data_IF_362498261899
#
_entry.id   IF_362498261899
#
_cell.length_a   1.000
_cell.length_b   1.000
_cell.length_c   1.000
_cell.angle_alpha   90.00
_cell.angle_beta   90.00
_cell.angle_gamma   90.00
#
_symmetry.space_group_name_H-M   'P 1'
#
loop_
_entity.id
_entity.type
_entity.pdbx_description
1 polymer ?
#
# COMPACT_ATOMS: atom_id res chain seq x y z
N UNK A 1 16.04 3.75 -32.06
CA UNK A 1 17.01 4.60 -32.48
C UNK A 1 18.89 3.54 -32.39
N UNK A 2 19.01 3.92 -33.64
CA UNK A 2 20.28 3.16 -33.58
C UNK A 2 21.25 3.63 -32.76
N UNK A 3 21.75 3.15 -32.09
CA UNK A 3 23.04 3.27 -30.77
C UNK A 3 24.15 3.59 -31.25
N UNK A 4 24.66 2.87 -32.43
CA UNK A 4 25.77 3.69 -33.61
C UNK A 4 25.93 4.49 -34.01
N UNK A 5 25.05 4.79 -34.87
CA UNK A 5 24.43 5.98 -35.23
C UNK A 5 24.57 7.27 -34.12
N UNK A 6 23.70 7.16 -33.05
CA UNK A 6 24.41 7.89 -31.60
C UNK A 6 25.36 8.14 -31.30
N UNK A 7 26.05 7.08 -30.92
CA UNK A 7 27.48 7.13 -30.35
C UNK A 7 28.49 8.23 -31.63
N UNK A 8 28.27 7.87 -32.66
CA UNK A 8 28.81 8.66 -34.20
C UNK A 8 28.54 10.03 -34.05
N UNK A 9 27.32 10.47 -34.01
CA UNK A 9 26.63 11.94 -33.45
C UNK A 9 27.41 12.56 -32.93
N UNK A 10 27.42 11.68 -31.42
CA UNK A 10 27.93 12.69 -30.13
C UNK A 10 29.32 13.32 -30.43
N UNK A 11 30.11 11.93 -31.26
CA UNK A 11 31.52 12.22 -31.40
C UNK A 11 31.76 13.35 -32.19
N UNK A 12 30.62 13.54 -33.66
CA UNK A 12 30.70 14.55 -34.43
C UNK A 12 30.55 15.51 -33.66
N UNK A 13 29.61 16.14 -33.07
CA UNK A 13 28.73 17.09 -31.98
C UNK A 13 30.00 17.73 -31.11
N UNK A 14 30.66 16.63 -30.59
CA UNK A 14 31.77 17.06 -29.60
C UNK A 14 32.97 17.69 -30.53
N UNK A 15 33.32 17.13 -31.42
CA UNK A 15 34.47 17.60 -32.44
C UNK A 15 34.19 18.85 -33.23
N UNK A 16 33.08 19.17 -33.85
CA UNK A 16 32.81 20.34 -34.49
C UNK A 16 32.30 21.07 -33.58
N UNK A 17 31.80 21.65 -32.09
CA UNK A 17 31.54 22.27 -31.10
C UNK A 17 30.29 22.81 -31.85
N UNK A 18 29.69 22.17 -32.41
CA UNK A 18 28.15 22.95 -32.75
C UNK A 18 27.16 21.44 -32.72
N UNK A 19 26.32 22.19 -32.82
CA UNK A 19 25.05 21.23 -32.95
C UNK A 19 23.78 21.83 -33.70
N UNK A 20 23.26 21.29 -35.09
CA UNK A 20 22.23 21.87 -35.22
C UNK A 20 21.52 20.58 -36.30
N UNK A 21 20.26 20.63 -36.85
CA UNK A 21 19.64 19.55 -37.29
C UNK A 21 20.16 19.13 -38.42
N UNK A 22 20.22 20.77 -39.10
CA UNK A 22 20.63 21.07 -40.61
C UNK A 22 22.39 20.60 -41.03
N UNK A 23 22.87 20.52 -39.61
CA UNK A 23 24.47 19.91 -39.43
C UNK A 23 24.47 18.33 -39.39
N UNK A 24 24.07 17.71 -38.43
CA UNK A 24 23.41 16.58 -38.22
C UNK A 24 23.09 15.78 -39.62
N UNK A 25 22.08 16.44 -40.26
CA UNK A 25 21.28 15.65 -41.59
C UNK A 25 22.64 15.97 -42.84
N UNK A 26 23.44 16.94 -43.10
CA UNK A 26 24.19 16.69 -44.09
C UNK A 26 25.69 15.85 -43.63
N UNK A 27 26.13 15.87 -42.20
CA UNK A 27 27.11 15.33 -42.03
C UNK A 27 26.75 13.23 -41.92
N UNK A 28 25.78 12.69 -42.07
CA UNK A 28 25.12 11.88 -41.99
C UNK A 28 24.02 11.62 -42.48
N UNK A 29 23.79 11.89 -43.90
CA UNK A 29 23.14 11.81 -45.01
C UNK A 29 21.85 11.49 -44.24
N UNK A 30 21.10 12.12 -43.32
CA UNK A 30 19.93 12.25 -42.66
C UNK A 30 18.63 12.79 -42.57
N UNK A 31 17.38 12.48 -43.51
CA UNK A 31 16.05 13.07 -43.37
C UNK A 31 16.10 14.02 -42.15
N UNK A 32 15.25 15.10 -42.19
CA UNK A 32 14.86 15.69 -40.94
C UNK A 32 14.46 15.07 -39.85
N UNK A 33 12.91 14.09 -40.24
CA UNK A 33 12.49 13.60 -38.79
C UNK A 33 13.55 12.37 -38.78
N UNK A 34 14.39 12.07 -38.48
CA UNK A 34 15.53 10.71 -38.17
C UNK A 34 16.51 11.97 -37.40
N UNK A 35 16.81 12.95 -38.00
CA UNK A 35 17.67 14.06 -37.41
C UNK A 35 16.82 14.90 -35.85
N UNK A 36 15.59 15.17 -35.67
CA UNK A 36 15.09 15.84 -34.61
C UNK A 36 14.96 14.89 -33.69
N UNK A 37 14.68 13.23 -33.57
CA UNK A 37 14.55 12.62 -33.03
C UNK A 37 16.33 12.90 -31.75
N UNK A 38 17.07 12.77 -32.70
CA UNK A 38 18.39 12.56 -32.15
C UNK A 38 19.39 14.20 -31.31
N UNK A 39 18.65 15.39 -31.91
CA UNK A 39 18.94 16.75 -31.09
C UNK A 39 18.41 16.30 -29.78
N UNK A 40 16.98 16.17 -30.05
CA UNK A 40 16.15 15.65 -28.38
C UNK A 40 16.84 15.10 -27.61
N UNK A 41 17.22 13.72 -28.25
CA UNK A 41 18.19 12.80 -27.01
C UNK A 41 19.73 13.09 -26.83
N UNK A 42 19.79 14.19 -27.91
CA UNK A 42 21.55 14.88 -27.60
C UNK A 42 21.32 16.06 -26.05
N UNK A 43 20.19 16.18 -25.84
CA UNK A 43 19.51 17.88 -25.20
C UNK A 43 19.44 16.73 -23.76
N UNK A 44 18.56 16.06 -23.99
CA UNK A 44 17.82 14.72 -22.82
C UNK A 44 19.69 14.12 -21.73
N UNK A 45 20.40 13.53 -23.01
CA UNK A 45 21.70 13.32 -21.80
C UNK A 45 22.73 14.03 -22.09
N UNK A 46 22.42 15.40 -22.16
CA UNK A 46 23.31 16.93 -21.65
C UNK A 46 24.94 16.98 -22.89
N UNK A 47 24.65 16.13 -23.44
CA UNK A 47 25.98 16.14 -24.65
C UNK A 47 25.48 17.93 -25.42
N UNK A 48 24.39 18.27 -25.40
CA UNK A 48 23.83 19.17 -25.52
C UNK A 48 23.21 20.68 -25.17
N UNK A 49 22.81 21.98 -24.89
CA UNK A 49 21.89 23.03 -24.38
C UNK A 49 20.82 23.06 -25.22
N UNK A 50 19.91 23.42 -24.11
CA UNK A 50 18.56 23.53 -24.36
C UNK A 50 18.92 24.82 -25.58
N UNK A 51 17.86 24.95 -26.10
CA UNK A 51 17.93 25.83 -27.62
C UNK A 51 17.48 27.29 -26.84
N UNK A 52 18.66 27.93 -26.71
CA UNK A 52 18.88 29.71 -26.62
C UNK A 52 17.83 30.10 -27.24
N UNK A 53 17.48 31.46 -27.12
CA UNK A 53 16.57 32.55 -27.79
C UNK A 53 17.19 32.96 -29.08
N UNK A 54 18.25 32.99 -29.36
CA UNK A 54 19.32 33.12 -30.80
C UNK A 54 18.91 32.02 -31.78
N UNK A 55 18.47 30.71 -30.95
CA UNK A 55 18.32 29.40 -32.25
C UNK A 55 19.70 28.39 -31.93
N UNK A 56 20.83 29.14 -31.14
CA UNK A 56 21.94 28.01 -30.80
C UNK A 56 21.51 27.28 -29.52
N UNK A 57 22.41 25.92 -30.03
CA UNK A 57 22.89 25.14 -28.66
C UNK A 57 24.53 25.30 -28.54
N UNK A 58 24.54 25.01 -27.13
CA UNK A 58 25.85 25.04 -26.32
C UNK A 58 26.43 23.40 -26.93
N UNK A 59 27.34 22.61 -26.97
CA UNK A 59 28.18 21.49 -26.82
C UNK A 59 28.65 21.58 -25.85
N UNK A 60 28.05 20.54 -24.60
CA UNK A 60 28.82 20.34 -23.44
C UNK A 60 29.62 19.36 -23.32
N UNK A 61 30.79 19.32 -22.69
CA UNK A 61 32.33 17.94 -22.73
C UNK A 61 31.15 17.37 -22.00
N UNK A 62 31.93 16.05 -22.35
CA UNK A 62 31.85 14.80 -21.67
C UNK A 62 31.73 14.45 -19.61
N UNK A 63 32.58 15.14 -19.59
CA UNK A 63 32.67 15.38 -18.19
C UNK A 63 30.65 16.04 -17.20
N UNK A 64 30.08 16.98 -18.05
CA UNK A 64 29.45 17.85 -17.30
C UNK A 64 28.51 16.82 -18.28
N UNK A 65 27.94 15.98 -18.84
CA UNK A 65 26.86 14.77 -19.29
C UNK A 65 27.28 13.75 -17.80
N UNK A 66 28.24 13.44 -17.62
CA UNK A 66 28.43 12.36 -16.61
C UNK A 66 28.10 12.95 -15.21
N UNK A 67 28.58 14.33 -15.07
CA UNK A 67 28.18 15.19 -13.57
C UNK A 67 26.58 14.75 -13.66
N UNK A 68 25.84 15.08 -14.70
CA UNK A 68 24.68 15.65 -14.70
C UNK A 68 23.77 13.95 -14.43
N UNK A 69 24.18 13.05 -14.94
CA UNK A 69 23.86 11.72 -14.44
C UNK A 69 24.07 11.57 -13.42
N UNK A 70 25.10 11.97 -12.28
CA UNK A 70 25.32 11.41 -10.99
C UNK A 70 24.48 12.48 -10.38
N UNK A 71 24.23 13.73 -10.21
CA UNK A 71 23.21 14.71 -9.83
C UNK A 71 22.15 14.18 -9.87
N UNK A 72 21.67 13.39 -10.70
CA UNK A 72 19.72 13.06 -11.18
C UNK A 72 20.10 11.71 -10.17
N UNK A 73 20.59 10.79 -10.21
CA UNK A 73 21.18 9.87 -9.47
C UNK A 73 20.96 10.43 -7.48
N UNK A 74 21.60 11.37 -7.41
CA UNK A 74 21.83 11.85 -5.89
C UNK A 74 20.60 12.74 -5.15
N UNK A 75 19.97 13.36 -6.75
CA UNK A 75 18.53 14.31 -6.33
C UNK A 75 17.49 13.14 -5.89
N UNK A 76 17.56 12.32 -6.80
CA UNK A 76 16.53 10.68 -6.40
C UNK A 76 16.81 10.69 -4.95
N UNK A 77 18.05 10.11 -4.61
CA UNK A 77 18.51 9.08 -3.27
C UNK A 77 18.24 10.51 -2.26
N UNK A 78 18.60 11.71 -2.24
CA UNK A 78 18.45 12.97 -1.15
C UNK A 78 16.62 12.76 -1.07
N UNK A 79 15.59 12.96 -2.58
CA UNK A 79 14.16 13.25 -2.09
C UNK A 79 13.22 11.88 -1.39
N UNK A 80 14.03 10.30 -1.57
CA UNK A 80 13.71 9.45 -1.01
C UNK A 80 13.92 9.44 0.09
N UNK A 81 15.45 9.16 0.94
CA UNK A 81 15.67 9.76 2.13
C UNK A 81 15.14 11.42 3.08
N UNK A 82 14.63 12.06 2.13
CA UNK A 82 13.91 13.02 2.92
C UNK A 82 12.41 12.23 3.15
N UNK A 83 11.73 11.90 2.33
CA UNK A 83 10.11 11.59 2.86
C UNK A 83 10.23 10.35 3.74
N UNK A 84 11.62 9.33 3.72
CA UNK A 84 11.86 8.35 5.20
C UNK A 84 12.24 9.37 6.12
N UNK A 85 12.84 10.45 6.74
CA UNK A 85 13.14 11.61 7.45
C UNK A 85 11.97 11.84 7.92
N UNK A 86 10.56 12.38 6.90
CA UNK A 86 9.46 13.46 7.57
C UNK A 86 8.93 12.07 8.11
N UNK A 87 9.12 10.89 7.49
CA UNK A 87 8.19 9.72 8.18
C UNK A 87 8.71 9.38 9.57
N UNK A 88 10.07 9.43 9.55
CA UNK A 88 10.43 8.55 10.94
C UNK A 88 10.29 9.97 11.99
N UNK A 89 10.45 11.85 11.58
CA UNK A 89 10.36 12.45 12.65
C UNK A 89 8.93 12.77 12.63
N UNK A 90 7.99 12.64 12.07
CA UNK A 90 6.36 12.53 12.42
C UNK A 90 5.94 11.24 13.68
N UNK A 91 6.82 10.27 13.27
CA UNK A 91 5.97 9.51 13.94
C UNK A 91 7.24 9.42 15.73
N UNK A 92 8.13 10.00 15.91
CA UNK A 92 8.79 10.01 17.03
C UNK A 92 8.35 11.48 17.91
N UNK A 93 7.86 12.47 17.16
CA UNK A 93 7.28 13.36 17.40
C UNK A 93 5.61 13.06 18.06
N UNK A 94 5.08 11.89 17.12
CA UNK A 94 3.19 11.69 17.61
C UNK A 94 3.53 10.65 19.19
N UNK A 95 4.56 9.91 18.99
CA UNK A 95 5.47 9.17 20.40
C UNK A 95 5.33 9.99 21.63
N UNK A 96 5.85 10.79 21.89
CA UNK A 96 6.49 11.48 22.72
C UNK A 96 5.06 12.41 23.50
N UNK A 97 4.45 13.25 22.11
CA UNK A 97 3.70 13.71 22.52
C UNK A 97 2.47 12.59 23.45
N UNK A 98 2.19 11.70 22.69
CA UNK A 98 1.18 10.76 23.34
C UNK A 98 1.44 10.05 24.75
N UNK A 99 3.00 9.87 24.79
CA UNK A 99 3.30 9.79 25.96
C UNK A 99 3.64 11.10 27.64
N UNK A 100 3.61 12.03 27.10
CA UNK A 100 2.89 13.56 27.54
C UNK A 100 1.50 13.33 28.09
N UNK A 101 1.01 13.18 27.03
CA UNK A 101 -0.43 13.46 27.81
C UNK A 101 -1.05 12.30 28.27
N UNK A 102 -0.64 11.08 28.20
CA UNK A 102 -0.95 9.53 29.27
C UNK A 102 -0.45 10.34 30.65
N UNK A 103 0.97 10.82 30.64
CA UNK A 103 1.58 10.90 32.01
C UNK A 103 0.76 11.66 32.90
N UNK A 104 0.38 12.88 31.88
CA UNK A 104 -0.55 13.96 32.44
C UNK A 104 -1.87 13.33 33.34
N UNK A 105 -2.37 12.66 32.38
CA UNK A 105 -3.94 11.73 32.93
C UNK A 105 -3.45 11.17 34.12
N UNK A 106 -2.58 9.84 33.77
CA UNK A 106 -1.86 9.47 35.67
C UNK A 106 -2.19 10.29 36.66
N UNK A 107 -1.43 11.27 36.27
CA UNK A 107 -1.06 12.52 37.25
C UNK A 107 -2.51 12.80 38.00
N UNK A 108 -3.45 13.02 37.28
CA UNK A 108 -4.91 13.41 37.40
C UNK A 108 -5.71 12.02 38.23
N UNK A 109 -5.50 11.33 37.38
CA UNK A 109 -6.35 9.93 38.19
C UNK A 109 -5.64 9.86 39.93
N UNK A 110 -4.17 10.10 39.92
CA UNK A 110 -3.25 9.54 41.10
C UNK A 110 -3.84 10.67 41.86
N UNK A 111 -3.63 12.27 41.51
CA UNK A 111 -4.63 12.92 42.34
C UNK A 111 -5.60 13.19 43.43
N UNK A 112 -6.65 12.51 42.43
CA UNK A 112 -7.98 12.03 42.68
C UNK A 112 -8.44 10.86 43.00
N UNK A 113 -7.72 10.16 43.38
CA UNK A 113 -7.87 8.67 43.98
C UNK A 113 -6.97 9.32 45.20
N UNK A 114 -6.40 10.04 45.47
CA UNK A 114 -5.37 10.59 47.26
C UNK A 114 -6.60 11.28 47.45
N UNK A 115 -7.31 12.17 46.50
CA UNK A 115 -8.46 13.13 47.29
C UNK A 115 -9.13 12.39 47.77
N UNK A 116 -9.69 11.47 47.33
CA UNK A 116 -10.81 10.84 47.95
C UNK A 116 -10.77 9.77 48.94
N UNK A 117 -9.23 9.08 49.19
CA UNK A 117 -8.61 8.87 50.20
C UNK A 117 -8.46 9.47 51.32
N UNK A 118 -8.83 10.59 51.32
CA UNK A 118 -8.47 11.55 52.22
C UNK A 118 -9.51 11.96 52.97
N UNK A 119 -10.85 11.82 51.97
CA UNK A 119 -12.01 12.23 52.81
C UNK A 119 -12.79 11.29 53.19
N UNK A 120 -12.72 10.11 52.71
CA UNK A 120 -13.13 8.46 53.40
C UNK A 120 -14.99 8.76 53.39
N UNK A 121 -15.61 9.39 52.59
CA UNK A 121 -17.36 9.83 52.80
C UNK A 121 -17.72 9.20 51.79
N UNK A 122 -19.11 8.48 52.09
CA UNK A 122 -20.07 7.84 50.85
C UNK A 122 -20.64 8.19 49.95
N UNK A 123 -20.70 9.80 50.11
CA UNK A 123 -21.28 10.58 49.62
C UNK A 123 -20.22 10.91 48.69
N UNK A 124 -18.44 11.19 48.70
CA UNK A 124 -17.83 11.12 47.67
C UNK A 124 -17.58 10.72 46.82
N UNK A 125 -18.15 8.85 47.02
CA UNK A 125 -17.94 7.94 46.09
C UNK A 125 -18.65 8.57 44.69
N UNK A 126 -19.78 8.92 44.95
CA UNK A 126 -20.49 9.05 43.18
C UNK A 126 -19.90 10.30 42.63
N UNK A 127 -19.90 11.12 43.39
CA UNK A 127 -18.77 12.17 42.70
C UNK A 127 -17.32 11.75 42.28
N UNK A 128 -16.77 10.98 42.95
CA UNK A 128 -15.06 10.12 42.96
C UNK A 128 -15.72 9.36 41.76
N UNK A 129 -16.81 8.42 41.54
CA UNK A 129 -16.61 7.72 40.34
C UNK A 129 -17.20 8.71 39.34
N UNK A 130 -17.58 9.49 39.05
CA UNK A 130 -18.15 10.56 37.83
C UNK A 130 -17.05 10.98 37.61
N UNK A 131 -16.40 11.34 38.58
CA UNK A 131 -14.65 12.15 38.16
C UNK A 131 -13.97 10.82 37.26
N UNK A 132 -14.00 10.02 38.02
CA UNK A 132 -13.33 8.79 37.08
C UNK A 132 -13.82 8.30 35.63
N UNK A 133 -15.33 8.27 35.70
CA UNK A 133 -15.90 8.42 34.43
C UNK A 133 -15.25 9.74 33.29
N UNK A 134 -15.94 10.76 33.74
CA UNK A 134 -14.98 11.83 32.99
C UNK A 134 -14.01 11.77 32.67
N UNK A 135 -12.58 11.63 33.61
CA UNK A 135 -11.32 11.27 33.06
C UNK A 135 -11.16 10.33 32.08
N UNK A 136 -11.95 8.94 32.25
CA UNK A 136 -12.01 7.47 31.21
C UNK A 136 -12.79 8.44 29.84
N UNK A 137 -13.38 9.18 30.17
CA UNK A 137 -14.31 9.83 29.03
C UNK A 137 -13.59 11.12 28.26
N UNK A 138 -12.95 11.92 28.80
CA UNK A 138 -11.90 12.68 28.32
C UNK A 138 -11.54 12.42 26.79
N UNK A 139 -11.92 12.63 25.86
CA UNK A 139 -11.99 12.59 24.38
C UNK A 139 -10.19 13.23 24.33
N UNK A 140 -9.79 12.55 23.63
CA UNK A 140 -8.20 13.30 23.17
C UNK A 140 -8.94 15.01 22.40
N UNK A 141 -8.84 15.69 22.99
CA UNK A 141 -9.58 17.00 21.53
C UNK A 141 -9.13 17.07 20.55
N UNK A 142 -7.92 16.35 20.08
CA UNK A 142 -7.39 16.12 19.04
C UNK A 142 -8.33 14.40 18.75
N UNK A 143 -9.28 14.08 18.03
CA UNK A 143 -9.22 13.09 17.08
C UNK A 143 -8.15 13.55 15.94
N UNK A 144 -7.35 12.27 16.36
CA UNK A 144 -6.44 11.90 14.50
C UNK A 144 -7.27 11.02 14.20
N UNK A 145 -8.55 11.47 14.23
CA UNK A 145 -9.39 10.12 13.55
C UNK A 145 -8.84 10.18 11.99
N UNK A 146 -7.83 10.09 11.75
CA UNK A 146 -8.01 10.09 10.35
C UNK A 146 -7.43 9.06 9.76
N UNK A 147 -6.08 8.44 10.36
CA UNK A 147 -4.98 7.61 10.21
C UNK A 147 -4.71 6.20 11.40
N UNK A 148 -5.02 4.72 10.75
CA UNK A 148 -5.15 3.79 11.48
C UNK A 148 -3.82 3.08 11.08
N UNK A 149 -2.96 2.85 11.91
CA UNK A 149 -1.96 2.47 11.72
C UNK A 149 -1.82 1.00 12.08
N UNK A 150 -1.87 0.10 10.95
CA UNK A 150 -2.28 -1.46 10.85
C UNK A 150 -0.60 -2.01 9.98
N UNK A 151 -0.42 -2.85 11.02
CA UNK A 151 1.09 -3.74 10.54
C UNK A 151 0.15 -4.28 9.13
N UNK A 152 0.88 -4.13 8.32
CA UNK A 152 1.25 -5.28 6.91
C UNK A 152 0.44 -6.23 6.70
N UNK A 153 0.67 -6.80 8.01
CA UNK A 153 0.32 -8.45 7.92
C UNK A 153 -1.26 -8.51 8.48
N UNK A 154 -1.65 -7.58 8.67
CA UNK A 154 -3.46 -7.48 9.11
C UNK A 154 -4.46 -6.88 8.18
N UNK A 155 -3.75 -6.27 6.35
CA UNK A 155 -4.31 -5.53 5.99
C UNK A 155 -3.83 -6.98 4.30
N UNK A 156 -5.67 -7.20 3.95
CA UNK A 156 -5.70 -7.94 2.86
C UNK A 156 -5.67 -6.87 1.43
N UNK A 157 -5.29 -7.83 0.45
CA UNK A 157 -5.78 -6.80 -1.34
C UNK A 157 -6.12 -7.91 -1.80
N UNK A 158 -7.84 -7.45 -2.60
CA UNK A 158 -8.81 -8.03 -2.74
C UNK A 158 -8.32 -7.46 -3.87
N UNK A 159 -8.79 -7.53 -5.77
CA UNK A 159 -9.06 -7.74 -6.75
C UNK A 159 -10.35 -8.34 -7.75
N UNK A 160 -11.15 -7.60 -7.94
CA UNK A 160 -12.22 -7.93 -8.59
C UNK A 160 -11.98 -8.32 -10.25
N UNK A 161 -12.25 -10.16 -10.00
CA UNK A 161 -12.83 -10.31 -11.42
C UNK A 161 -14.06 -10.19 -12.13
N UNK A 162 -13.98 -9.16 -12.88
CA UNK A 162 -15.44 -8.94 -13.39
C UNK A 162 -16.36 -9.78 -14.08
N UNK A 163 -15.55 -10.20 -15.00
CA UNK A 163 -16.13 -11.68 -15.79
C UNK A 163 -16.88 -12.43 -14.98
N UNK A 164 -16.20 -12.93 -13.58
CA UNK A 164 -16.90 -14.15 -12.97
C UNK A 164 -17.71 -12.79 -11.68
N UNK A 165 -17.33 -12.31 -11.54
CA UNK A 165 -18.03 -11.27 -10.69
C UNK A 165 -17.87 -11.45 -9.07
N UNK A 166 -15.98 -11.93 -9.36
CA UNK A 166 -15.55 -12.54 -7.92
C UNK A 166 -14.46 -11.84 -7.25
N UNK A 167 -14.07 -11.14 -6.16
CA UNK A 167 -12.96 -10.58 -5.36
C UNK A 167 -12.12 -11.97 -5.22
N UNK A 168 -10.80 -12.20 -5.49
CA UNK A 168 -9.76 -12.78 -5.61
C UNK A 168 -8.32 -12.00 -4.97
N UNK A 169 -7.72 -12.70 -4.01
CA UNK A 169 -6.29 -12.74 -3.68
C UNK A 169 -4.97 -12.60 -5.33
N UNK A 170 -4.50 -11.73 -4.61
CA UNK A 170 -3.46 -11.45 -5.96
C UNK A 170 -2.54 -12.50 -6.50
N UNK A 171 -2.58 -13.80 -5.92
CA UNK A 171 -2.04 -14.85 -6.96
C UNK A 171 -3.51 -15.53 -7.88
N UNK A 172 -4.87 -15.40 -6.94
CA UNK A 172 -5.84 -15.69 -7.69
C UNK A 172 -6.22 -15.03 -9.08
N UNK A 173 -6.14 -13.22 -8.90
CA UNK A 173 -6.26 -12.78 -10.13
C UNK A 173 -5.34 -12.74 -10.94
N UNK A 174 -4.33 -13.35 -10.93
CA UNK A 174 -3.33 -13.72 -11.73
C UNK A 174 -3.79 -14.75 -12.64
N UNK A 175 -4.41 -16.04 -12.42
CA UNK A 175 -5.30 -16.91 -12.98
C UNK A 175 -5.95 -16.18 -14.44
N UNK A 176 -6.78 -15.68 -14.05
CA UNK A 176 -8.39 -14.24 -14.72
C UNK A 176 -7.00 -13.42 -16.02
N UNK A 177 -5.64 -12.77 -15.17
CA UNK A 177 -5.52 -12.12 -16.13
C UNK A 177 -4.37 -12.67 -17.34
N UNK A 178 -4.42 -14.06 -16.93
CA UNK A 178 -3.47 -14.21 -17.81
C UNK A 178 -3.57 -14.21 -19.50
N UNK A 179 -4.50 -13.97 -19.75
CA UNK A 179 -4.63 -13.47 -21.46
C UNK A 179 -4.09 -12.48 -21.62
N UNK A 180 -3.78 -11.37 -20.61
CA UNK A 180 -3.49 -10.23 -20.93
C UNK A 180 -1.81 -9.88 -21.89
N UNK A 181 -2.04 -9.48 -23.22
CA UNK A 181 -1.18 -9.23 -24.16
C UNK A 181 -0.28 -8.39 -23.55
N UNK A 182 1.69 -8.91 -24.06
CA UNK A 182 1.95 -7.96 -23.74
C UNK A 182 2.23 -6.34 -24.66
N UNK A 183 2.17 -5.40 -23.07
CA UNK A 183 2.29 -4.25 -23.87
C UNK A 183 0.86 -3.71 -23.97
N UNK A 184 -0.16 -4.71 -23.23
CA UNK A 184 -1.98 -4.08 -23.12
C UNK A 184 -2.02 -3.24 -21.55
N UNK A 185 -2.79 -2.80 -21.28
CA UNK A 185 -2.93 -2.44 -19.71
C UNK A 185 -4.63 -2.57 -19.76
N UNK A 186 -5.05 -3.06 -18.67
CA UNK A 186 -6.00 -3.40 -18.31
C UNK A 186 -6.61 -2.16 -16.99
N UNK A 187 -7.26 -2.19 -16.70
CA UNK A 187 -7.60 -1.26 -15.47
C UNK A 187 -8.53 -2.68 -14.56
N UNK A 188 -7.57 -2.45 -13.23
CA UNK A 188 -8.73 -3.59 -12.49
C UNK A 188 -8.81 -2.90 -11.03
N UNK A 189 -9.49 -3.38 -10.57
CA UNK A 189 -10.53 -2.93 -9.38
C UNK A 189 -9.70 -3.49 -8.49
N UNK A 190 -9.35 -2.42 -6.93
CA UNK A 190 -8.47 -3.09 -5.89
C UNK A 190 -9.66 -2.70 -4.54
N UNK A 191 -9.21 -3.54 -3.96
CA UNK A 191 -9.99 -3.11 -2.49
C UNK A 191 -9.67 -3.40 -1.09
N UNK A 192 -8.83 -2.82 -0.40
CA UNK A 192 -7.45 -3.04 0.43
C UNK A 192 -8.73 -3.76 2.05
N UNK A 193 -8.06 -4.60 2.63
CA UNK A 193 -9.35 -4.80 4.05
C UNK A 193 -8.25 -4.68 5.32
N UNK A 194 -8.75 -4.48 6.48
CA UNK A 194 -8.69 -4.63 7.24
C UNK A 194 -9.01 -5.80 8.07
N UNK A 195 -8.00 -6.97 8.72
CA UNK A 195 -8.43 -7.63 9.29
C UNK A 195 -8.41 -7.45 10.96
N UNK A 196 -9.81 -7.24 11.02
CA UNK A 196 -10.11 -6.93 12.27
C UNK A 196 -10.07 -7.53 13.31
N UNK A 197 -10.61 -9.85 12.98
CA UNK A 197 -11.09 -10.36 13.32
C UNK A 197 -10.48 -11.93 12.49
N UNK A 198 -9.38 -12.82 13.21
CA UNK A 198 -9.18 -13.86 12.71
C UNK A 198 -9.42 -14.79 13.43
N UNK A 199 -10.75 -15.63 13.29
CA UNK A 199 -11.30 -16.61 14.09
C UNK A 199 -10.95 -18.26 13.68
N UNK A 200 -10.55 -19.14 14.35
CA UNK A 200 -10.87 -20.40 13.60
C UNK A 200 -12.75 -21.21 13.44
N UNK A 201 -12.50 -20.96 12.47
CA UNK A 201 -13.87 -22.20 12.13
C UNK A 201 -14.12 -23.54 11.57
N UNK A 202 -15.05 -24.17 12.87
CA UNK A 202 -15.20 -25.62 12.34
C UNK A 202 -16.15 -25.62 11.48
N UNK A 203 -16.13 -26.61 10.19
CA UNK A 203 -17.09 -27.25 9.32
C UNK A 203 -17.46 -28.86 9.45
N UNK A 204 -18.90 -28.63 10.20
CA UNK A 204 -19.62 -29.86 9.95
C UNK A 204 -20.15 -30.06 8.99
N UNK A 205 -20.80 -31.56 8.31
CA UNK A 205 -22.28 -31.80 7.59
C UNK A 205 -23.06 -31.96 8.92
N UNK A 206 -24.66 -31.06 8.89
CA UNK A 206 -25.73 -31.10 9.47
C UNK A 206 -27.02 -32.11 9.19
N UNK A 207 -27.46 -32.79 9.23
CA UNK A 207 -28.59 -33.18 9.08
C UNK A 207 -29.86 -32.37 9.22
N UNK A 208 -30.49 -31.75 8.02
CA UNK A 208 -31.21 -31.14 7.99
C UNK A 208 -33.08 -31.60 8.31
N UNK A 209 -33.88 -31.75 8.82
CA UNK A 209 -34.94 -32.03 8.90
C UNK A 209 -36.02 -32.07 7.96
N UNK A 210 -35.86 -30.83 7.40
CA UNK A 210 -36.64 -30.63 6.26
C UNK A 210 -36.44 -30.56 4.66
N UNK A 211 -35.72 -30.88 4.34
CA UNK A 211 -34.38 -31.05 3.12
C UNK A 211 -34.15 -32.65 3.61
N UNK A 212 -34.26 -33.60 2.15
CA UNK A 212 -33.72 -34.13 2.00
C UNK A 212 -32.13 -34.69 1.92
N UNK A 213 -31.48 -33.74 2.46
CA UNK A 213 -29.89 -33.22 2.04
C UNK A 213 -29.43 -32.65 3.00
N UNK A 214 -28.05 -33.41 3.17
CA UNK A 214 -27.10 -33.13 4.43
C UNK A 214 -26.38 -31.75 4.37
N UNK A 215 -26.57 -30.65 4.51
CA UNK A 215 -25.74 -29.44 3.52
C UNK A 215 -24.63 -29.44 4.98
N UNK A 216 -23.45 -28.32 4.83
CA UNK A 216 -22.22 -27.96 5.89
C UNK A 216 -23.06 -26.77 6.13
N UNK A 217 -22.30 -26.86 7.71
CA UNK A 217 -22.80 -25.77 8.22
C UNK A 217 -21.33 -25.28 8.89
N UNK A 218 -20.86 -24.09 9.51
CA UNK A 218 -19.90 -23.66 10.15
C UNK A 218 -20.14 -23.53 11.51
N UNK A 219 -19.48 -23.93 12.62
CA UNK A 219 -19.19 -23.47 13.83
C UNK A 219 -18.16 -22.62 14.42
N UNK A 220 -18.15 -21.92 15.70
CA UNK A 220 -17.25 -21.76 16.54
C UNK A 220 -16.26 -22.03 17.22
N UNK A 221 -16.88 -23.48 17.72
CA UNK A 221 -16.33 -24.76 18.21
C UNK A 221 -16.13 -25.89 17.62
N UNK A 222 -14.99 -26.40 17.79
CA UNK A 222 -14.99 -27.92 17.62
C UNK A 222 -15.38 -28.80 18.03
N UNK A 223 -15.80 -28.91 19.68
CA UNK A 223 -17.07 -29.98 19.97
C UNK A 223 -18.11 -29.44 19.62
N UNK A 224 -19.59 -28.63 19.13
CA UNK A 224 -20.47 -28.10 18.55
C UNK A 224 -20.04 -28.63 17.28
N UNK A 225 -18.58 -28.63 16.52
CA UNK A 225 -19.23 -29.25 15.28
C UNK A 225 -18.99 -30.68 15.64
N UNK A 226 -18.69 -31.64 16.11
CA UNK A 226 -18.31 -33.12 16.59
C UNK A 226 -19.37 -33.61 16.64
N UNK A 227 -20.01 -32.62 17.80
CA UNK A 227 -21.80 -32.89 18.35
C UNK A 227 -22.37 -33.05 16.88
N UNK A 228 -22.26 -32.06 15.78
CA UNK A 228 -23.39 -31.63 15.02
C UNK A 228 -23.20 -33.26 13.82
N UNK A 229 -21.85 -33.39 13.85
CA UNK A 229 -21.23 -34.56 12.44
C UNK A 229 -21.81 -35.68 13.57
N UNK A 230 -21.54 -36.34 14.28
CA UNK A 230 -22.18 -37.28 14.99
C UNK A 230 -23.67 -37.50 15.01
N UNK A 231 -23.87 -36.22 15.24
CA UNK A 231 -25.78 -36.52 15.58
C UNK A 231 -26.16 -36.91 13.38
N UNK A 232 -25.40 -35.91 12.91
CA UNK A 232 -25.87 -36.03 11.03
C UNK A 232 -25.51 -37.79 10.40
N UNK A 233 -24.19 -38.28 11.52
CA UNK A 233 -23.75 -39.48 11.07
C UNK A 233 -25.32 -40.60 11.77
N UNK A 234 -25.35 -40.25 12.75
CA UNK A 234 -26.89 -41.22 13.05
C UNK A 234 -27.76 -41.14 12.89
N UNK A 235 -28.32 -40.09 12.26
CA UNK A 235 -29.76 -39.67 11.87
C UNK A 235 -29.28 -40.76 10.10
N UNK A 236 -28.19 -40.20 9.56
CA UNK A 236 -28.16 -40.84 8.20
C UNK A 236 -27.93 -42.18 8.27
N UNK A 237 -27.18 -43.30 9.42
CA UNK A 237 -27.14 -44.25 9.52
C UNK A 237 -28.77 -45.30 9.56
N UNK A 238 -29.39 -44.25 10.54
CA UNK A 238 -31.04 -44.64 10.85
C UNK A 238 -31.79 -44.91 9.77
N UNK A 239 -31.49 -43.66 9.15
CA UNK A 239 -32.31 -44.03 7.47
C UNK A 239 -31.98 -44.75 6.50
N UNK A 240 -30.77 -45.31 6.38
CA UNK A 240 -29.99 -46.30 5.69
C UNK A 240 -30.89 -47.76 5.99
N UNK A 241 -30.51 -47.80 7.17
CA UNK A 241 -31.17 -49.27 8.18
C UNK A 241 -32.81 -49.44 8.00
N UNK A 242 -33.34 -48.15 7.47
CA UNK A 242 -35.20 -48.32 7.32
C UNK A 242 -35.64 -48.42 6.04
N UNK A 243 -34.61 -48.62 4.91
CA UNK A 243 -35.13 -49.05 3.92
C UNK A 243 -34.50 -50.30 3.74
N UNK A 244 -34.58 -51.27 4.42
CA UNK A 244 -34.10 -52.42 4.45
C UNK A 244 -35.33 -53.48 4.80
N UNK A 245 -37.06 -53.05 4.93
CA UNK A 245 -37.89 -53.95 5.40
C UNK A 245 -38.99 -53.33 4.29
#
# INVERSE_FOLDING_TARGET
MDMELYKSVVDFVRNHNKASTSHIQRAFNLSYNRAVPLMDKLEEDYVISPMSANGKREVYPEIVAELQQQIKVLTADLKESQSDFAYAYKSVTSWTERAYKQRAKVELIKNEVERFQQSGSPLDLNQFLSNLIELATFKNDHEFTDHLLVPKKDIEDWYLDEDEGLWLDHDGIDGTLCELDIGKVQPVKHKEYLITQSNTLYAARVWDGEDDHIAWKLFESEEAALEAAKYCKQMYDASESGAEH
#
